data_IF_676455066385
#
_entry.id   IF_676455066385
#
_cell.length_a   1.000
_cell.length_b   1.000
_cell.length_c   1.000
_cell.angle_alpha   90.00
_cell.angle_beta   90.00
_cell.angle_gamma   90.00
#
_symmetry.space_group_name_H-M   'P 1'
#
loop_
_entity.id
_entity.type
_entity.pdbx_description
1 polymer ?
#
# COMPACT_ATOMS: atom_id res chain seq x y z
N UNK A 1 18.17 8.90 -1.92
CA UNK A 1 17.24 9.82 -2.16
C UNK A 1 15.86 9.83 -1.22
N UNK A 2 15.49 10.81 0.01
CA UNK A 2 14.83 11.58 0.79
C UNK A 2 13.29 11.65 -0.13
N UNK A 3 12.31 11.58 0.32
CA UNK A 3 11.03 11.68 0.32
C UNK A 3 9.28 11.25 0.89
N UNK A 4 8.77 11.96 0.45
CA UNK A 4 7.29 11.70 1.60
C UNK A 4 6.28 10.96 0.50
N UNK A 5 5.72 9.63 0.87
CA UNK A 5 4.90 9.00 0.83
C UNK A 5 3.37 9.91 1.25
N UNK A 6 2.46 10.01 0.88
CA UNK A 6 0.65 10.58 1.23
C UNK A 6 0.24 9.97 0.71
N UNK A 7 -0.93 9.56 0.94
CA UNK A 7 -2.66 8.90 0.71
C UNK A 7 -3.29 10.24 0.87
N UNK A 8 -3.98 10.32 -0.07
CA UNK A 8 -5.61 11.40 0.31
C UNK A 8 -6.56 10.75 -0.35
N UNK A 9 -7.35 11.04 -0.07
CA UNK A 9 -9.17 10.38 -0.35
C UNK A 9 -9.63 12.01 -0.95
N UNK A 10 -10.88 11.08 -2.14
CA UNK A 10 -10.91 12.06 -3.21
C UNK A 10 -12.63 11.56 -2.64
N UNK A 11 -13.56 11.81 -2.03
CA UNK A 11 -14.81 11.59 -2.46
C UNK A 11 -15.74 12.23 -3.23
N UNK A 12 -15.24 12.90 -4.07
CA UNK A 12 -16.09 13.36 -5.34
C UNK A 12 -15.08 13.66 -6.61
N UNK A 13 -14.03 12.46 -6.51
CA UNK A 13 -13.47 12.41 -7.62
C UNK A 13 -12.28 13.39 -7.77
N UNK A 14 -11.44 13.18 -8.43
CA UNK A 14 -10.06 13.93 -8.71
C UNK A 14 -9.60 14.01 -10.11
N UNK A 15 -8.95 14.64 -10.14
CA UNK A 15 -8.17 15.73 -11.79
C UNK A 15 -6.34 15.86 -10.76
N UNK A 16 -5.69 14.93 -10.83
CA UNK A 16 -4.41 14.96 -10.99
C UNK A 16 -3.61 14.93 -11.85
N UNK A 17 -2.28 16.32 -11.86
CA UNK A 17 -1.49 16.45 -12.58
C UNK A 17 -0.47 15.16 -13.11
N UNK A 18 0.03 15.57 -13.27
CA UNK A 18 1.55 13.80 -13.98
C UNK A 18 2.41 13.96 -12.96
N UNK A 19 2.64 12.81 -12.49
CA UNK A 19 3.83 12.52 -11.30
C UNK A 19 3.81 11.33 -11.13
N UNK A 20 4.95 11.15 -10.03
CA UNK A 20 4.84 9.88 -9.55
C UNK A 20 3.28 9.40 -8.36
N UNK A 21 2.17 9.41 -9.12
CA UNK A 21 1.24 9.11 -8.69
C UNK A 21 0.32 8.17 -8.95
N UNK A 22 -0.37 7.63 -8.36
CA UNK A 22 -1.23 6.59 -8.20
C UNK A 22 -2.46 7.09 -7.72
N UNK A 23 -3.30 7.18 -8.71
CA UNK A 23 -5.04 7.77 -8.14
C UNK A 23 -5.93 6.04 -8.82
N UNK A 24 -6.60 5.49 -7.73
CA UNK A 24 -7.21 4.05 -7.00
C UNK A 24 -8.52 4.27 -6.95
N UNK A 25 -9.89 4.21 -8.19
CA UNK A 25 -10.94 4.25 -8.46
C UNK A 25 -11.72 3.77 -7.69
N UNK A 26 -12.69 3.94 -6.94
CA UNK A 26 -13.37 2.83 -5.66
C UNK A 26 -14.62 2.17 -6.77
N UNK A 27 -15.44 2.80 -7.57
CA UNK A 27 -16.28 2.42 -7.88
C UNK A 27 -15.95 1.71 -8.99
N UNK A 28 -15.03 1.44 -9.83
CA UNK A 28 -15.24 0.69 -11.01
C UNK A 28 -13.71 -0.44 -10.30
N UNK A 29 -13.19 -0.53 -9.17
CA UNK A 29 -11.67 -1.02 -9.16
C UNK A 29 -10.40 -1.22 -9.92
N UNK A 30 -10.25 -0.08 -9.87
CA UNK A 30 -9.51 0.64 -11.54
C UNK A 30 -7.84 1.54 -10.58
N UNK A 31 -7.05 1.21 -11.24
CA UNK A 31 -5.90 2.32 -11.00
C UNK A 31 -5.34 3.25 -12.20
N UNK A 32 -4.56 3.96 -11.97
CA UNK A 32 -4.34 4.53 -13.11
C UNK A 32 -2.97 5.39 -12.48
N UNK A 33 -1.70 5.84 -12.87
CA UNK A 33 -0.33 6.15 -12.82
C UNK A 33 -0.09 7.85 -13.19
N UNK A 34 0.18 8.64 -12.92
CA UNK A 34 0.83 10.13 -13.05
C UNK A 34 -0.54 10.40 -12.95
N UNK A 35 -1.10 11.19 -14.20
CA UNK A 35 -2.03 12.29 -14.65
C UNK A 35 -3.60 11.61 -15.08
N UNK A 36 -4.22 11.24 -14.14
CA UNK A 36 -5.87 10.95 -14.16
C UNK A 36 -6.73 11.70 -13.68
N UNK A 37 -7.61 11.82 -14.41
CA UNK A 37 -9.25 12.08 -14.08
C UNK A 37 -10.23 11.04 -13.55
N UNK A 38 -10.62 11.22 -12.13
CA UNK A 38 -11.74 9.93 -12.19
C UNK A 38 -12.62 10.59 -11.54
N UNK A 39 -13.68 10.60 -11.69
CA UNK A 39 -14.80 11.33 -11.47
C UNK A 39 -15.87 10.84 -10.16
N UNK A 40 -15.43 9.83 -10.02
CA UNK A 40 -16.15 8.98 -8.73
C UNK A 40 -14.80 9.03 -8.04
N UNK A 41 -15.59 8.36 -6.42
CA UNK A 41 -14.91 8.03 -5.01
C UNK A 41 -13.00 7.73 -5.31
N UNK A 42 -12.24 8.13 -4.94
CA UNK A 42 -11.09 7.66 -5.36
C UNK A 42 -10.20 7.99 -4.12
N UNK A 43 -9.21 7.18 -4.19
CA UNK A 43 -7.49 7.35 -3.29
C UNK A 43 -6.56 7.57 -4.08
N UNK A 44 -5.90 8.51 -3.59
CA UNK A 44 -4.35 8.51 -4.26
C UNK A 44 -3.45 8.82 -3.17
N UNK A 45 -2.74 7.81 -3.84
CA UNK A 45 -0.76 7.91 -3.39
C UNK A 45 0.52 9.30 -3.85
N UNK A 46 0.66 9.95 -3.44
CA UNK A 46 1.62 10.83 -4.31
C UNK A 46 3.02 10.51 -3.48
N UNK A 47 3.92 10.81 -4.14
CA UNK A 47 5.40 10.76 -3.77
C UNK A 47 6.17 11.53 -4.25
N UNK A 48 6.65 12.59 -2.64
CA UNK A 48 7.04 13.96 -3.21
C UNK A 48 8.67 14.29 -2.86
N UNK A 49 9.11 15.03 -2.93
CA UNK A 49 10.70 14.76 -3.48
C UNK A 49 10.89 16.41 -3.16
N UNK A 50 11.86 16.68 -2.83
CA UNK A 50 12.53 17.73 -2.60
C UNK A 50 11.63 19.07 -1.55
N UNK A 51 11.71 20.38 -2.31
CA UNK A 51 10.68 21.22 -1.58
C UNK A 51 9.05 20.75 -1.53
N UNK A 52 8.36 19.98 -2.34
CA UNK A 52 7.66 19.60 -1.78
C UNK A 52 7.21 18.78 -1.19
N UNK A 53 8.59 17.88 -0.40
CA UNK A 53 7.94 16.60 0.34
C UNK A 53 8.09 17.49 1.85
N UNK A 54 6.77 18.05 2.17
CA UNK A 54 6.49 18.84 3.35
C UNK A 54 6.05 17.80 4.22
N UNK A 55 6.73 17.71 5.20
CA UNK A 55 6.44 16.65 6.81
C UNK A 55 4.72 16.23 7.14
N UNK A 56 4.14 17.55 6.78
CA UNK A 56 2.10 17.21 6.83
C UNK A 56 1.89 18.12 5.66
N UNK A 57 1.73 17.34 4.52
CA UNK A 57 0.89 17.91 3.21
C UNK A 57 -0.95 17.63 3.75
N UNK A 58 -1.35 18.46 3.51
CA UNK A 58 -2.81 19.31 3.36
C UNK A 58 -3.53 18.14 3.11
N UNK A 59 -4.68 17.97 3.64
CA UNK A 59 -5.85 16.60 3.83
C UNK A 59 -4.70 15.48 3.62
N UNK A 60 -3.87 14.97 3.77
CA UNK A 60 -3.53 13.46 3.55
C UNK A 60 -4.06 12.48 4.76
N UNK A 61 -4.56 11.65 4.68
CA UNK A 61 -5.40 10.52 5.55
C UNK A 61 -4.12 10.04 6.08
N UNK A 62 -3.08 9.84 5.24
CA UNK A 62 -1.73 9.58 5.83
C UNK A 62 -0.23 10.03 5.25
N UNK A 63 0.56 9.86 5.92
CA UNK A 63 2.12 10.87 5.09
C UNK A 63 3.55 10.04 5.87
N UNK A 64 4.38 9.20 5.07
CA UNK A 64 5.22 9.03 5.42
C UNK A 64 6.29 8.80 4.97
N UNK A 65 7.73 9.55 5.50
CA UNK A 65 9.11 9.86 5.25
C UNK A 65 9.37 8.15 4.87
N UNK A 66 9.95 8.82 3.42
CA UNK A 66 10.57 7.02 3.08
C UNK A 66 12.20 7.53 1.95
N UNK A 67 13.10 6.57 2.51
CA UNK A 67 14.43 6.62 1.93
C UNK A 67 14.55 5.89 0.77
N UNK A 68 14.77 6.02 -0.51
CA UNK A 68 15.48 5.21 -1.04
C UNK A 68 16.48 5.21 -1.63
N UNK A 69 17.08 4.59 -2.25
CA UNK A 69 18.39 4.57 -2.33
C UNK A 69 18.59 4.85 -3.76
N UNK A 70 19.21 5.80 -4.37
CA UNK A 70 19.63 6.45 -5.58
C UNK A 70 20.70 5.76 -6.47
N UNK A 71 21.11 4.77 -5.68
CA UNK A 71 21.67 4.22 -6.70
C UNK A 71 20.79 2.61 -7.91
N UNK A 72 19.74 2.60 -7.42
CA UNK A 72 19.12 1.69 -7.91
C UNK A 72 18.05 2.41 -8.86
N UNK A 73 17.11 1.47 -9.51
CA UNK A 73 15.92 2.07 -10.06
C UNK A 73 14.68 1.46 -9.28
N UNK A 74 13.54 2.60 -8.86
CA UNK A 74 12.47 1.89 -8.84
C UNK A 74 11.19 1.83 -9.32
N UNK A 75 9.84 1.30 -8.51
CA UNK A 75 8.63 0.73 -9.25
C UNK A 75 7.49 1.15 -8.24
N UNK A 76 6.82 2.25 -8.60
CA UNK A 76 5.43 1.98 -8.09
C UNK A 76 4.29 1.26 -8.08
N UNK A 77 4.33 0.92 -7.26
CA UNK A 77 3.14 -0.62 -7.62
C UNK A 77 1.69 -0.78 -6.67
N UNK A 78 0.69 -0.53 -7.10
CA UNK A 78 -1.11 -0.34 -6.50
C UNK A 78 -1.19 -2.01 -6.43
N UNK A 79 -1.43 -2.41 -5.18
CA UNK A 79 -1.95 -3.65 -5.10
C UNK A 79 -3.53 -3.43 -4.56
N UNK A 80 -4.50 -4.18 -4.70
CA UNK A 80 -5.30 -4.90 -3.72
C UNK A 80 -5.04 -6.39 -3.13
N UNK A 81 -5.72 -6.77 -2.07
CA UNK A 81 -5.45 -7.86 -1.09
C UNK A 81 -6.91 -8.44 -0.54
N UNK A 82 -7.09 -9.04 -0.92
CA UNK A 82 -8.07 -9.74 0.12
C UNK A 82 -8.24 -10.80 0.60
N UNK A 83 -8.36 -10.88 1.93
CA UNK A 83 -8.94 -11.68 2.82
C UNK A 83 -10.24 -12.53 3.04
N UNK A 84 -10.57 -13.74 3.04
CA UNK A 84 -11.35 -14.60 3.30
C UNK A 84 -11.95 -14.40 4.76
N UNK A 85 -13.07 -14.58 5.58
CA UNK A 85 -13.00 -14.66 7.28
C UNK A 85 -12.44 -15.27 7.77
N UNK A 86 -11.29 -15.16 8.75
CA UNK A 86 -10.56 -15.73 9.34
C UNK A 86 -9.08 -15.74 8.72
N UNK A 87 -8.66 -15.23 7.58
CA UNK A 87 -7.28 -15.37 7.12
C UNK A 87 -6.56 -14.72 7.84
N UNK A 88 -5.20 -15.30 7.72
CA UNK A 88 -3.88 -14.85 8.40
C UNK A 88 -2.58 -14.59 7.47
N UNK A 89 -2.07 -13.71 7.27
CA UNK A 89 -0.97 -13.10 6.47
C UNK A 89 0.30 -13.24 7.83
N UNK A 90 0.82 -14.71 7.81
CA UNK A 90 1.96 -15.36 8.68
C UNK A 90 2.65 -14.49 8.81
N UNK A 91 3.86 -14.34 9.69
CA UNK A 91 4.82 -12.92 9.51
C UNK A 91 5.72 -13.20 8.52
N UNK A 92 6.25 -11.80 7.79
CA UNK A 92 6.33 -11.66 6.68
C UNK A 92 6.90 -10.14 6.75
N UNK A 93 8.05 -10.09 5.39
CA UNK A 93 8.69 -8.96 5.54
C UNK A 93 8.71 -8.25 3.86
N UNK A 94 8.54 -7.22 3.67
CA UNK A 94 8.39 -6.56 2.25
C UNK A 94 9.78 -5.89 1.62
N UNK A 95 10.08 -6.24 0.44
CA UNK A 95 11.33 -5.17 -0.30
C UNK A 95 11.04 -3.49 -0.26
N UNK A 96 10.27 -3.35 -0.07
CA UNK A 96 10.57 -2.01 0.07
C UNK A 96 8.73 -1.03 0.94
N UNK A 97 9.02 0.17 0.94
CA UNK A 97 8.22 0.33 1.66
C UNK A 97 6.72 1.12 1.06
N UNK A 98 5.80 1.28 1.82
CA UNK A 98 4.74 1.69 1.06
C UNK A 98 3.23 2.14 2.42
N UNK A 99 1.94 2.44 1.45
CA UNK A 99 0.98 3.10 2.59
C UNK A 99 -0.50 1.77 1.74
N UNK A 100 -0.98 1.68 2.71
CA UNK A 100 -1.93 0.72 3.01
C UNK A 100 -3.38 1.46 3.72
N UNK A 101 -4.42 1.14 2.97
CA UNK A 101 -5.85 1.54 3.43
C UNK A 101 -6.89 0.38 3.35
N UNK A 102 -7.40 0.10 4.22
CA UNK A 102 -8.53 -0.84 4.43
C UNK A 102 -9.83 -0.14 3.78
N UNK A 103 -10.56 -0.78 2.64
CA UNK A 103 -11.64 -0.80 2.23
C UNK A 103 -12.94 -0.94 2.35
N UNK A 104 -12.83 -2.66 3.27
CA UNK A 104 -13.68 -2.96 4.17
C UNK A 104 -13.48 -3.87 5.13
N UNK A 105 -14.32 -4.35 6.36
CA UNK A 105 -13.86 -5.77 6.68
C UNK A 105 -13.17 -5.00 8.01
N UNK A 106 -12.51 -5.56 8.59
CA UNK A 106 -11.32 -5.51 9.61
C UNK A 106 -9.77 -6.43 9.67
N UNK A 107 -8.80 -5.50 9.73
CA UNK A 107 -7.24 -6.23 10.00
C UNK A 107 -6.75 -6.26 11.24
N UNK A 108 -6.28 -7.16 12.40
CA UNK A 108 -5.58 -6.95 13.18
C UNK A 108 -4.46 -6.87 12.39
N UNK A 109 -3.19 -6.36 13.15
CA UNK A 109 -1.88 -6.18 12.35
C UNK A 109 -1.04 -6.24 13.53
N UNK A 110 0.11 -6.92 13.83
CA UNK A 110 1.34 -7.33 14.68
C UNK A 110 2.62 -6.46 14.22
N UNK A 111 3.20 -5.88 14.16
CA UNK A 111 4.85 -5.44 13.77
C UNK A 111 5.11 -4.63 14.82
N UNK A 112 6.69 -4.77 15.23
CA UNK A 112 7.32 -4.17 15.92
C UNK A 112 6.84 -4.68 17.68
N UNK A 113 6.15 -5.39 17.96
CA UNK A 113 5.89 -6.10 19.30
C UNK A 113 4.60 -5.05 19.38
N UNK A 114 4.07 -4.15 18.55
CA UNK A 114 2.89 -3.54 19.03
C UNK A 114 1.62 -3.80 17.69
N UNK A 115 0.32 -4.34 18.14
CA UNK A 115 -0.78 -4.72 17.58
C UNK A 115 -1.98 -3.85 17.50
N UNK A 116 -2.43 -3.76 16.50
CA UNK A 116 -3.25 -2.84 16.22
C UNK A 116 -4.53 -2.99 15.16
N UNK A 117 -5.79 -2.57 15.81
CA UNK A 117 -7.23 -2.69 14.97
C UNK A 117 -7.44 -1.74 13.87
N UNK A 118 -7.29 -2.38 13.07
CA UNK A 118 -8.12 -1.28 11.52
C UNK A 118 -9.58 -1.72 11.48
N UNK A 119 -10.14 -0.33 11.16
CA UNK A 119 -11.64 -1.09 10.52
C UNK A 119 -11.89 -0.28 8.77
N UNK A 120 -12.79 -0.26 8.17
CA UNK A 120 -12.77 0.03 6.86
C UNK A 120 -12.34 1.85 6.98
N UNK A 121 -11.60 2.02 6.17
CA UNK A 121 -11.07 3.62 6.11
C UNK A 121 -9.98 3.50 6.85
N UNK A 122 -9.18 2.86 7.56
CA UNK A 122 -7.84 2.35 8.49
C UNK A 122 -6.72 2.77 7.15
N UNK A 123 -5.64 3.36 7.44
CA UNK A 123 -4.58 3.42 6.56
C UNK A 123 -3.44 3.33 7.83
N UNK A 124 -2.22 2.53 7.45
CA UNK A 124 -0.81 2.12 7.86
C UNK A 124 -0.13 2.36 6.95
N UNK A 125 1.27 2.35 7.49
CA UNK A 125 2.58 2.66 7.00
C UNK A 125 3.27 1.02 7.36
N UNK A 126 3.98 0.55 6.53
CA UNK A 126 4.84 -0.25 6.37
C UNK A 126 6.46 0.13 5.96
N UNK A 127 7.46 0.28 6.70
CA UNK A 127 8.50 0.33 5.99
C UNK A 127 9.45 -0.21 4.55
N UNK A 128 9.03 -2.01 5.30
CA UNK A 128 8.98 -2.63 4.67
C UNK A 128 9.99 -3.71 4.98
N UNK A 129 11.46 -3.58 5.76
CA UNK A 129 11.94 -4.48 6.21
C UNK A 129 11.58 -4.79 7.77
N UNK A 130 10.77 -4.36 8.79
CA UNK A 130 10.13 -4.40 9.77
C UNK A 130 9.17 -5.77 9.27
N UNK A 131 8.99 -6.92 10.13
CA UNK A 131 8.36 -7.73 10.03
C UNK A 131 6.84 -7.75 10.60
N UNK A 132 5.90 -8.00 9.71
CA UNK A 132 4.38 -8.08 9.73
C UNK A 132 3.51 -8.94 10.00
N UNK A 133 2.64 -9.38 10.85
CA UNK A 133 1.45 -9.99 10.79
C UNK A 133 0.72 -9.43 10.76
N UNK A 134 -0.14 -10.31 9.79
CA UNK A 134 -1.57 -9.27 9.91
C UNK A 134 -3.13 -10.92 10.13
N UNK A 135 -4.02 -10.45 10.88
CA UNK A 135 -4.95 -11.19 10.77
C UNK A 135 -6.32 -10.29 9.91
N UNK A 136 -7.22 -10.93 9.56
CA UNK A 136 -8.79 -10.74 9.08
C UNK A 136 -9.73 -10.99 9.83
N UNK A 137 -10.60 -10.23 10.25
CA UNK A 137 -11.99 -9.98 10.75
C UNK A 137 -12.70 -11.91 10.43
N UNK A 138 -12.74 -12.53 11.84
CA UNK A 138 -13.42 -13.70 11.65
C UNK A 138 -14.70 -13.84 10.92
N UNK A 139 -15.58 -13.14 10.67
CA UNK A 139 -16.54 -12.83 10.34
C UNK A 139 -16.87 -12.53 8.76
N UNK A 140 -16.22 -11.45 8.49
CA UNK A 140 -16.46 -10.46 7.36
C UNK A 140 -15.07 -10.94 6.15
N UNK A 141 -15.43 -10.28 5.18
CA UNK A 141 -14.24 -10.52 4.23
C UNK A 141 -13.60 -9.17 4.13
N UNK A 142 -12.09 -8.90 3.78
CA UNK A 142 -11.78 -8.20 4.38
C UNK A 142 -10.50 -7.63 3.17
N UNK A 143 -10.84 -6.10 2.89
CA UNK A 143 -10.19 -6.19 1.34
C UNK A 143 -8.95 -4.68 1.56
N UNK A 144 -8.42 -4.73 1.50
CA UNK A 144 -7.60 -3.48 1.51
C UNK A 144 -6.21 -3.37 0.15
N UNK A 145 -6.41 -1.82 -0.06
CA UNK A 145 -5.45 -1.13 -1.61
C UNK A 145 -4.15 -0.83 -0.74
N UNK A 146 -2.86 -1.18 -1.44
CA UNK A 146 -1.93 -0.51 -1.08
C UNK A 146 -1.21 0.02 -2.29
N UNK A 147 -0.18 1.08 -2.22
CA UNK A 147 1.29 1.22 -3.12
C UNK A 147 1.97 1.35 -2.54
N UNK A 148 3.11 0.40 -3.07
CA UNK A 148 4.44 0.07 -2.57
C UNK A 148 6.02 0.85 -3.24
N UNK A 149 6.60 1.57 -2.87
CA UNK A 149 7.77 1.63 -3.62
C UNK A 149 9.00 0.77 -3.55
N UNK A 150 9.05 0.11 -4.43
CA UNK A 150 9.85 -1.31 -4.60
C UNK A 150 10.95 -1.27 -5.56
N UNK A 151 12.34 -1.52 -5.25
CA UNK A 151 13.36 -1.63 -6.07
C UNK A 151 13.19 -2.44 -6.87
N UNK A 152 13.21 -2.01 -8.48
CA UNK A 152 12.70 -2.20 -9.71
C UNK A 152 12.42 -3.75 -10.11
N UNK A 153 14.25 -4.58 -9.41
CA UNK A 153 14.28 -5.87 -9.03
C UNK A 153 12.88 -6.46 -8.87
N UNK A 154 12.36 -5.74 -8.11
CA UNK A 154 10.86 -6.60 -7.52
C UNK A 154 9.70 -6.59 -8.62
N UNK A 155 9.99 -5.90 -10.25
CA UNK A 155 8.87 -5.64 -10.78
C UNK A 155 8.27 -7.26 -11.07
N UNK A 156 6.94 -7.44 -11.26
CA UNK A 156 5.98 -8.70 -11.80
C UNK A 156 6.04 -9.66 -10.45
N UNK A 157 7.42 -9.38 -9.30
CA UNK A 157 7.10 -10.16 -8.46
C UNK A 157 6.41 -10.45 -7.19
N UNK A 158 6.39 -11.34 -6.55
CA UNK A 158 5.43 -11.42 -5.37
C UNK A 158 6.18 -10.77 -4.37
N UNK A 159 5.65 -9.63 -3.58
CA UNK A 159 6.53 -8.73 -2.50
C UNK A 159 6.17 -9.20 -1.02
N UNK A 160 5.77 -10.78 -0.33
CA UNK A 160 5.70 -11.00 0.37
C UNK A 160 7.32 -12.20 0.84
N UNK A 161 8.28 -12.16 1.64
CA UNK A 161 9.15 -13.12 2.14
C UNK A 161 9.32 -13.48 3.70
N UNK A 162 7.87 -14.72 3.89
CA UNK A 162 8.26 -15.66 5.45
C UNK A 162 9.27 -15.34 6.09
N UNK A 163 9.14 -14.52 7.75
CA UNK A 163 10.63 -14.80 7.82
C UNK A 163 10.72 -15.98 9.08
N UNK A 164 9.78 -16.67 9.24
CA UNK A 164 10.03 -18.47 9.49
C UNK A 164 9.94 -19.39 8.33
N UNK A 165 10.88 -19.95 7.66
CA UNK A 165 10.38 -20.68 6.91
C UNK A 165 9.40 -21.73 6.84
N UNK A 166 8.91 -22.21 7.92
CA UNK A 166 7.65 -23.10 8.14
C UNK A 166 6.53 -22.09 7.81
N UNK A 167 6.10 -21.07 7.42
CA UNK A 167 4.90 -20.51 7.58
C UNK A 167 5.10 -20.36 5.80
N UNK A 168 5.79 -20.89 5.14
CA UNK A 168 5.82 -20.48 3.51
C UNK A 168 5.06 -22.02 3.31
N UNK A 169 4.78 -22.88 3.82
CA UNK A 169 4.25 -23.93 3.86
C UNK A 169 2.73 -23.94 3.87
N UNK A 170 2.59 -22.98 4.67
CA UNK A 170 1.25 -22.26 5.66
C UNK A 170 0.37 -22.41 4.54
N UNK A 171 -1.46 -22.45 4.25
CA UNK A 171 -2.24 -21.99 2.82
C UNK A 171 -2.08 -20.71 3.04
N UNK A 172 -1.93 -20.01 2.23
CA UNK A 172 -1.98 -18.67 1.89
C UNK A 172 -3.11 -17.78 1.38
N UNK A 173 -4.34 -17.81 2.33
CA UNK A 173 -5.74 -18.22 1.38
C UNK A 173 -6.03 -16.08 1.00
N UNK A 174 -5.33 -15.35 1.57
CA UNK A 174 -5.45 -13.91 1.32
C UNK A 174 -4.91 -13.89 -0.36
N UNK A 175 -5.87 -13.31 -1.73
CA UNK A 175 -5.32 -12.97 -2.85
C UNK A 175 -4.76 -11.66 -3.13
N UNK A 176 -4.28 -11.32 -3.58
CA UNK A 176 -3.43 -9.91 -4.08
C UNK A 176 -3.86 -9.91 -5.83
N UNK A 177 -4.37 -8.82 -6.16
CA UNK A 177 -4.44 -8.39 -7.80
C UNK A 177 -3.37 -7.18 -7.24
N UNK A 178 -2.73 -7.42 -8.77
CA UNK A 178 -1.88 -6.15 -9.31
C UNK A 178 -2.67 -5.62 -10.21
N UNK A 179 -2.75 -4.29 -10.02
CA UNK A 179 -3.88 -2.99 -10.47
C UNK A 179 -2.51 -2.60 -11.91
N UNK A 180 -0.89 -1.81 -11.47
CA UNK A 180 -0.27 -1.29 -12.13
C UNK A 180 0.72 -0.98 -11.48
N UNK A 181 2.18 -1.30 -12.21
CA UNK A 181 3.60 -1.04 -11.64
C UNK A 181 4.27 -0.24 -12.54
N UNK A 182 4.63 0.84 -12.28
CA UNK A 182 5.18 1.82 -12.98
C UNK A 182 6.67 2.20 -12.63
N UNK A 183 7.70 2.40 -13.58
CA UNK A 183 8.96 3.12 -12.63
C UNK A 183 8.52 4.57 -12.30
N UNK A 184 9.45 4.91 -11.12
CA UNK A 184 9.67 6.05 -10.55
C UNK A 184 10.22 7.09 -11.72
N UNK A 185 9.45 8.60 -11.50
CA UNK A 185 9.92 9.40 -13.03
C UNK A 185 10.90 10.61 -11.99
#
# INVERSE_FOLDING_TARGET
MHALLALHEHPAGVTCEPGNRVVYELANDTAHFGGATVAGPALSWALMTGADAVDEPAGAALAAAVDLDDSQPWVMRCDRVDFPPGAIAYRHVHPGPGIRRLLFGGLTITTGGVTTAYGAGGAWFESGPEPVYAESSATEETAFVRVMLLPAEWAGRRTIRYTDPADADRPARQRARVFLEEPLR
#
